data_IF_239593598552
#
_entry.id   IF_239593598552
#
_cell.length_a   1.000
_cell.length_b   1.000
_cell.length_c   1.000
_cell.angle_alpha   90.00
_cell.angle_beta   90.00
_cell.angle_gamma   90.00
#
_symmetry.space_group_name_H-M   'P 1'
#
loop_
_entity.id
_entity.type
_entity.pdbx_description
1 polymer ?
#
# COMPACT_ATOMS: atom_id res chain seq x y z
N UNK A 1 -1.76 14.65 53.29
CA UNK A 1 -1.30 14.74 51.84
C UNK A 1 -0.84 13.33 51.61
N UNK A 2 -0.99 12.49 50.55
CA UNK A 2 -0.40 11.41 49.31
C UNK A 2 -0.95 11.18 48.60
N UNK A 3 -1.23 11.52 47.34
CA UNK A 3 -1.92 11.34 46.60
C UNK A 3 -1.23 9.99 45.36
N UNK A 4 -2.41 9.29 45.73
CA UNK A 4 -1.54 7.87 44.87
C UNK A 4 -2.55 7.69 43.19
N UNK A 5 -1.84 8.29 42.74
CA UNK A 5 -2.42 7.89 41.16
C UNK A 5 -1.99 6.41 40.94
N UNK A 6 -3.30 5.91 41.23
CA UNK A 6 -3.32 4.39 40.31
C UNK A 6 -4.01 4.50 39.02
N UNK A 7 -2.76 4.27 38.34
CA UNK A 7 -3.16 4.59 36.56
C UNK A 7 -4.86 3.35 36.25
N UNK A 8 -5.68 4.28 35.79
CA UNK A 8 -6.54 3.61 35.31
C UNK A 8 -6.29 3.00 34.20
N UNK A 9 -6.00 1.78 33.61
CA UNK A 9 -5.78 1.24 32.60
C UNK A 9 -6.82 0.71 32.31
N UNK A 10 -7.50 1.66 31.07
CA UNK A 10 -8.68 1.49 30.20
C UNK A 10 -8.47 0.10 29.85
N UNK A 11 -8.52 -1.03 30.01
CA UNK A 11 -8.86 -2.09 29.61
C UNK A 11 -10.13 -2.18 28.74
N UNK A 12 -10.06 -1.14 27.34
CA UNK A 12 -10.61 -1.56 26.36
C UNK A 12 -10.26 -3.34 26.10
N UNK A 13 -11.52 -3.56 26.54
CA UNK A 13 -12.03 -5.33 26.06
C UNK A 13 -12.86 -4.78 24.82
N UNK A 14 -11.47 -5.18 23.29
CA UNK A 14 -11.93 -5.51 22.34
C UNK A 14 -12.22 -6.92 22.18
N UNK A 15 -13.60 -6.93 22.44
CA UNK A 15 -14.11 -8.37 21.91
C UNK A 15 -14.14 -8.56 20.19
N UNK A 16 -12.65 -9.00 20.21
CA UNK A 16 -12.73 -9.28 18.75
C UNK A 16 -13.03 -10.66 18.61
N UNK A 17 -14.49 -10.69 18.14
CA UNK A 17 -15.40 -12.29 17.23
C UNK A 17 -14.07 -12.37 16.41
N UNK A 18 -13.68 -13.35 16.14
CA UNK A 18 -13.08 -13.96 14.95
C UNK A 18 -14.20 -14.04 13.76
N UNK A 19 -13.73 -12.31 12.84
CA UNK A 19 -14.28 -12.42 11.60
C UNK A 19 -13.30 -13.76 10.73
N UNK A 20 -14.17 -15.19 10.27
CA UNK A 20 -13.54 -15.74 9.68
C UNK A 20 -14.07 -15.14 8.23
N UNK A 21 -12.98 -14.81 7.65
CA UNK A 21 -12.87 -14.42 6.30
C UNK A 21 -12.96 -15.46 5.61
N UNK A 22 -13.93 -15.90 5.00
CA UNK A 22 -13.93 -16.72 4.25
C UNK A 22 -12.86 -16.57 3.07
N UNK A 23 -12.13 -17.32 2.19
CA UNK A 23 -11.01 -17.26 1.50
C UNK A 23 -11.55 -16.94 0.23
N UNK A 24 -10.89 -15.52 -0.04
CA UNK A 24 -11.19 -14.49 -0.86
C UNK A 24 -10.78 -15.09 -2.27
N UNK A 25 -11.88 -14.61 -3.60
CA UNK A 25 -11.12 -14.53 -4.97
C UNK A 25 -10.17 -14.51 -4.73
N UNK A 26 -8.95 -14.54 -5.36
CA UNK A 26 -7.62 -13.99 -5.82
C UNK A 26 -7.85 -13.02 -6.91
N UNK A 27 -8.52 -12.35 -6.93
CA UNK A 27 -8.72 -11.40 -8.07
C UNK A 27 -7.89 -9.98 -7.83
N UNK A 28 -7.48 -9.67 -9.12
CA UNK A 28 -6.97 -8.26 -9.42
C UNK A 28 -7.39 -7.14 -8.50
N UNK A 29 -7.36 -6.37 -7.63
CA UNK A 29 -8.00 -5.44 -7.36
C UNK A 29 -7.28 -4.22 -8.10
N UNK A 30 -8.41 -3.77 -8.64
CA UNK A 30 -8.18 -2.30 -9.76
C UNK A 30 -8.68 -1.31 -8.54
N UNK A 31 -7.87 -0.21 -8.74
CA UNK A 31 -8.66 0.84 -8.08
C UNK A 31 -8.59 2.28 -9.23
N UNK A 32 -9.59 3.03 -9.19
CA UNK A 32 -9.32 3.81 -9.98
C UNK A 32 -9.38 5.76 -9.53
N UNK A 33 -8.14 6.14 -9.74
CA UNK A 33 -8.52 7.67 -8.90
C UNK A 33 -7.82 8.45 -10.20
N UNK A 34 -8.28 10.14 -9.92
CA UNK A 34 -7.24 11.21 -11.05
C UNK A 34 -6.39 11.67 -10.32
N UNK A 35 -4.54 11.48 -10.31
CA UNK A 35 -3.53 12.74 -9.95
C UNK A 35 -3.65 14.02 -10.55
N UNK A 36 -3.85 15.18 -9.73
CA UNK A 36 -3.74 16.57 -11.17
C UNK A 36 -1.76 16.37 -10.82
N UNK A 37 -1.47 17.06 -11.79
CA UNK A 37 -0.21 18.13 -11.64
C UNK A 37 0.22 18.41 -10.13
N UNK A 38 1.31 18.51 -9.14
CA UNK A 38 1.89 18.70 -7.82
C UNK A 38 0.58 17.88 -6.95
N UNK A 39 -0.44 16.84 -6.86
CA UNK A 39 -1.05 16.49 -6.25
C UNK A 39 -0.61 14.58 -5.98
N UNK A 40 -0.26 14.33 -4.85
CA UNK A 40 -0.26 13.01 -4.56
C UNK A 40 -1.38 11.88 -3.64
N UNK A 41 -0.86 11.14 -4.15
CA UNK A 41 -2.47 9.98 -3.87
C UNK A 41 -2.12 8.73 -3.24
N UNK A 42 -2.52 8.49 -1.98
CA UNK A 42 -1.73 7.68 -1.31
C UNK A 42 -2.72 5.75 -1.39
N UNK A 43 -1.83 5.07 -1.57
CA UNK A 43 -2.87 3.40 -1.30
C UNK A 43 -2.24 2.80 -0.55
N UNK A 44 -3.11 1.80 0.52
CA UNK A 44 -2.37 1.01 0.90
C UNK A 44 -3.46 -0.54 0.74
N UNK A 45 -2.86 -1.26 0.97
CA UNK A 45 -3.15 -3.13 1.20
C UNK A 45 -2.22 -4.13 1.73
N UNK A 46 -3.41 -4.43 2.63
CA UNK A 46 -2.51 -5.70 3.34
C UNK A 46 -2.10 -6.80 2.08
N UNK A 47 -0.65 -6.95 1.92
CA UNK A 47 -0.71 -8.08 1.22
C UNK A 47 -0.41 -9.77 1.64
N UNK A 48 -1.30 -10.60 1.32
CA UNK A 48 -1.31 -12.03 1.72
C UNK A 48 0.29 -12.98 1.31
N UNK A 49 1.20 -12.48 0.50
CA UNK A 49 2.07 -12.61 -0.49
C UNK A 49 3.71 -11.88 -0.72
N UNK A 50 4.71 -12.53 0.10
CA UNK A 50 6.15 -11.91 0.02
C UNK A 50 6.11 -11.84 -2.05
N UNK A 51 5.25 -12.24 -2.68
CA UNK A 51 5.40 -11.65 -4.41
C UNK A 51 4.15 -11.27 -4.81
N UNK A 52 3.92 -10.53 -5.32
CA UNK A 52 3.08 -9.40 -5.99
C UNK A 52 3.27 -8.89 -6.65
N UNK A 53 2.48 -8.48 -8.22
CA UNK A 53 2.26 -7.59 -9.09
C UNK A 53 1.69 -6.16 -8.92
N UNK A 54 2.37 -4.80 -9.10
CA UNK A 54 1.74 -3.25 -8.98
C UNK A 54 1.83 -3.29 -10.84
N UNK A 55 0.52 -2.42 -10.81
CA UNK A 55 0.52 -1.83 -12.28
C UNK A 55 -0.26 -0.24 -11.74
N UNK A 56 0.43 0.69 -12.22
CA UNK A 56 0.37 2.14 -12.71
C UNK A 56 -0.06 2.29 -13.50
N UNK A 57 -1.24 2.72 -14.64
CA UNK A 57 -1.79 2.73 -15.56
C UNK A 57 -2.38 3.93 -15.81
N UNK A 58 -2.18 4.81 -16.56
CA UNK A 58 -2.77 6.08 -16.94
C UNK A 58 -3.35 6.17 -18.74
N UNK A 59 -2.22 5.38 -19.67
CA UNK A 59 -2.79 5.90 -20.97
C UNK A 59 -2.33 6.63 -21.66
N UNK A 60 -1.43 7.74 -20.73
CA UNK A 60 -1.44 9.05 -21.50
C UNK A 60 0.11 9.65 -21.25
N UNK A 61 0.91 8.83 -22.50
CA UNK A 61 2.15 8.74 -22.09
C UNK A 61 2.70 10.23 -22.28
N UNK A 62 2.12 11.19 -22.50
CA UNK A 62 2.51 13.05 -22.78
C UNK A 62 2.35 13.51 -21.00
N UNK A 63 1.32 12.63 -20.08
CA UNK A 63 1.36 12.97 -18.38
C UNK A 63 2.45 11.73 -18.07
N UNK A 64 3.11 12.21 -16.87
CA UNK A 64 4.19 11.87 -15.88
C UNK A 64 3.35 11.45 -14.59
N UNK A 65 3.83 10.44 -14.30
CA UNK A 65 3.33 9.85 -12.78
C UNK A 65 4.34 9.36 -12.19
N UNK A 66 4.80 9.05 -11.25
CA UNK A 66 5.81 8.38 -10.28
C UNK A 66 5.21 7.56 -9.39
N UNK A 67 5.92 6.11 -9.13
CA UNK A 67 5.81 5.12 -8.18
C UNK A 67 6.75 5.61 -7.18
N UNK A 68 6.24 5.18 -5.70
CA UNK A 68 6.94 5.16 -4.44
C UNK A 68 6.15 4.02 -3.97
N UNK A 69 6.91 3.09 -3.69
CA UNK A 69 6.72 2.23 -2.27
C UNK A 69 7.61 2.21 -1.20
N UNK A 70 6.74 2.17 0.43
CA UNK A 70 6.85 2.09 1.64
C UNK A 70 6.82 0.63 1.92
N UNK A 71 7.66 0.04 2.84
CA UNK A 71 7.76 -0.38 3.23
C UNK A 71 7.04 -0.71 4.61
N UNK A 72 6.71 -1.96 5.82
CA UNK A 72 5.74 -1.33 6.87
C UNK A 72 6.56 -1.12 7.97
N UNK A 73 8.09 -1.56 7.81
CA UNK A 73 8.84 -1.02 8.38
C UNK A 73 9.56 0.59 7.90
N UNK A 74 9.20 0.95 6.87
CA UNK A 74 9.21 2.21 7.09
C UNK A 74 10.62 2.62 5.15
N UNK A 75 11.21 1.53 5.02
CA UNK A 75 11.75 1.93 3.48
C UNK A 75 11.12 2.57 2.53
N UNK A 76 11.98 2.58 1.81
CA UNK A 76 11.27 3.60 0.58
C UNK A 76 11.70 2.99 -1.01
N UNK A 77 11.01 2.40 -1.85
CA UNK A 77 11.75 2.24 -2.78
C UNK A 77 10.91 3.11 -4.34
N UNK A 78 12.10 3.53 -5.07
CA UNK A 78 11.17 4.45 -6.10
C UNK A 78 11.78 5.54 -6.08
N UNK A 79 11.44 6.89 -6.74
CA UNK A 79 10.63 6.71 -7.65
C UNK A 79 10.90 5.91 -8.81
N UNK A 80 9.88 4.99 -8.96
CA UNK A 80 9.83 4.59 -10.35
C UNK A 80 9.21 5.09 -11.30
N UNK A 81 9.38 5.28 -12.59
CA UNK A 81 8.58 5.94 -13.69
C UNK A 81 8.80 5.00 -14.88
N UNK A 82 7.71 5.22 -15.72
CA UNK A 82 7.26 4.82 -17.30
C UNK A 82 8.65 4.58 -18.17
N UNK A 83 9.57 5.26 -18.31
CA UNK A 83 11.11 4.47 -18.85
C UNK A 83 11.70 3.61 -17.95
N UNK A 84 11.59 3.34 -16.74
CA UNK A 84 12.23 2.29 -16.38
C UNK A 84 12.52 0.96 -16.90
N UNK A 85 11.47 0.77 -17.70
CA UNK A 85 11.18 -0.93 -18.37
C UNK A 85 11.73 -0.15 -19.61
N UNK A 86 13.02 0.93 -20.36
CA UNK A 86 13.04 1.60 -21.02
C UNK A 86 11.60 2.03 -22.40
N UNK A 87 10.39 1.90 -22.05
CA UNK A 87 9.70 2.72 -23.15
C UNK A 87 8.95 3.64 -22.41
N UNK A 88 8.40 4.04 -23.12
CA UNK A 88 7.34 5.05 -22.26
C UNK A 88 6.27 5.23 -22.66
N UNK A 89 4.99 4.73 -22.16
CA UNK A 89 3.76 3.64 -22.89
C UNK A 89 2.63 4.01 -22.11
N UNK A 90 2.93 5.01 -20.64
CA UNK A 90 1.64 5.59 -20.14
C UNK A 90 1.60 4.59 -18.89
N UNK A 91 2.42 3.52 -18.43
CA UNK A 91 2.54 2.79 -17.62
C UNK A 91 3.87 2.13 -16.33
N UNK A 92 3.36 1.67 -15.22
CA UNK A 92 4.31 1.23 -14.45
C UNK A 92 4.16 -0.01 -14.02
N UNK A 93 5.31 -0.93 -14.41
CA UNK A 93 4.51 -2.52 -14.32
C UNK A 93 5.64 -3.03 -13.65
N UNK A 94 5.66 -3.23 -12.31
CA UNK A 94 6.35 -3.58 -11.14
C UNK A 94 6.05 -5.58 -10.57
N UNK A 95 7.19 -6.43 -10.77
CA UNK A 95 7.03 -7.44 -9.04
C UNK A 95 7.63 -7.57 -8.25
N UNK A 96 6.94 -7.09 -7.37
CA UNK A 96 7.85 -6.99 -6.24
C UNK A 96 7.75 -8.55 -5.54
N UNK A 97 9.62 -8.73 -4.82
CA UNK A 97 9.67 -9.94 -4.39
C UNK A 97 10.51 -9.60 -3.20
N UNK A 98 10.06 -10.47 -2.24
CA UNK A 98 10.71 -10.58 -0.93
C UNK A 98 10.19 -9.26 0.27
N UNK A 99 8.94 -9.35 -0.58
CA UNK A 99 7.86 -7.95 0.28
C UNK A 99 7.41 -8.75 2.11
N UNK A 100 7.31 -7.43 3.04
CA UNK A 100 7.47 -7.71 3.95
C UNK A 100 5.83 -7.99 4.48
N UNK A 101 5.39 -8.68 5.04
CA UNK A 101 4.04 -8.88 5.33
C UNK A 101 3.63 -7.96 6.46
N UNK A 102 2.71 -6.88 6.51
CA UNK A 102 1.81 -5.99 7.12
C UNK A 102 1.28 -6.86 8.29
N UNK A 103 1.57 -7.25 9.54
CA UNK A 103 1.21 -7.41 10.64
C UNK A 103 -0.36 -7.20 11.04
#
# INVERSE_FOLDING_TARGET
MKLKLAAVVVAVLFLSSPVFAKSGETGIKTVYDSVKKGEVDWFSKYISSQTFDVYLIWNEPSNSLTLTLYSPNGDIYGPFRDSSDGVVDGKIVLTVEDAERGV
#
